data_IF_103893787496
#
_entry.id   IF_103893787496
#
_cell.length_a   1.000
_cell.length_b   1.000
_cell.length_c   1.000
_cell.angle_alpha   90.00
_cell.angle_beta   90.00
_cell.angle_gamma   90.00
#
_symmetry.space_group_name_H-M   'P 1'
#
loop_
_entity.id
_entity.type
_entity.pdbx_description
1 polymer ?
#
# COMPACT_ATOMS: atom_id res chain seq x y z
N UNK A 1 -17.74 11.63 5.32
CA UNK A 1 -17.10 10.26 4.87
C UNK A 1 -15.13 10.89 5.10
N UNK A 2 -15.07 10.09 5.71
CA UNK A 2 -12.94 10.38 5.48
C UNK A 2 -12.65 10.21 4.20
N UNK A 3 -11.50 11.47 3.79
CA UNK A 3 -11.24 11.97 2.97
C UNK A 3 -9.64 11.50 3.09
N UNK A 4 -8.84 10.18 4.33
CA UNK A 4 -7.53 10.24 4.39
C UNK A 4 -7.24 8.86 4.14
N UNK A 5 -6.15 8.72 3.15
CA UNK A 5 -5.86 7.49 3.55
C UNK A 5 -5.33 6.99 4.98
N UNK A 6 -5.99 5.53 5.47
CA UNK A 6 -5.17 5.04 6.65
C UNK A 6 -5.08 3.51 6.52
N UNK A 7 -3.50 3.92 7.00
CA UNK A 7 -2.35 2.89 7.17
C UNK A 7 -2.64 2.25 8.82
N UNK A 8 -2.74 1.26 8.93
CA UNK A 8 -2.55 0.50 9.81
C UNK A 8 -2.25 -0.52 9.87
N UNK A 9 -1.53 -1.16 11.33
CA UNK A 9 -0.51 -2.09 11.73
C UNK A 9 -1.16 -3.02 12.70
N UNK A 10 -1.38 -4.04 12.85
CA UNK A 10 -1.99 -4.69 13.81
C UNK A 10 -3.37 -3.88 14.83
N UNK A 11 -4.22 -3.70 13.92
CA UNK A 11 -5.60 -2.81 13.92
C UNK A 11 -4.73 -1.39 14.60
N UNK A 12 -4.20 -0.72 14.55
CA UNK A 12 -3.31 0.50 15.42
C UNK A 12 -3.07 0.98 13.88
N UNK A 13 -3.62 2.83 14.00
CA UNK A 13 -3.20 3.40 13.07
C UNK A 13 -1.70 4.02 12.81
N UNK A 14 -0.82 3.84 11.71
CA UNK A 14 0.16 4.41 11.84
C UNK A 14 0.33 5.18 10.80
N UNK A 15 1.46 5.95 10.72
CA UNK A 15 2.10 6.65 9.36
C UNK A 15 2.73 6.26 7.81
N UNK A 16 1.69 6.25 7.18
CA UNK A 16 2.61 6.34 5.77
C UNK A 16 3.94 6.54 5.78
N UNK A 17 4.27 7.68 6.38
CA UNK A 17 5.67 7.94 5.79
C UNK A 17 6.61 7.10 6.82
N UNK A 18 6.14 6.10 7.90
CA UNK A 18 7.19 4.80 8.20
C UNK A 18 7.32 3.70 7.52
N UNK A 19 6.48 3.43 6.34
CA UNK A 19 6.47 2.31 5.60
C UNK A 19 7.82 2.20 5.02
N UNK A 20 8.11 1.62 4.82
CA UNK A 20 9.37 1.31 3.72
C UNK A 20 8.79 -0.02 2.39
N UNK A 21 8.64 -0.10 1.26
CA UNK A 21 8.29 -1.05 0.95
C UNK A 21 9.40 -1.81 0.60
N UNK A 22 9.40 -3.20 0.28
CA UNK A 22 10.64 -4.12 0.05
C UNK A 22 10.22 -5.82 0.14
N UNK A 23 9.79 -6.33 -0.75
CA UNK A 23 9.01 -7.25 -0.79
C UNK A 23 10.31 -8.64 -0.37
N UNK A 24 9.97 -8.89 0.29
CA UNK A 24 10.56 -9.75 0.88
C UNK A 24 10.33 -11.57 0.95
N UNK A 25 11.36 -12.25 0.89
CA UNK A 25 10.34 -13.71 0.76
C UNK A 25 9.93 -14.09 2.55
N UNK A 26 8.54 -14.79 2.17
CA UNK A 26 7.89 -15.30 3.28
C UNK A 26 8.25 -15.95 4.81
N UNK A 27 9.64 -16.41 4.71
CA UNK A 27 10.34 -17.25 5.77
C UNK A 27 10.84 -16.14 7.16
N UNK A 28 10.07 -14.81 7.15
CA UNK A 28 10.53 -14.17 8.58
C UNK A 28 9.53 -14.65 9.69
N UNK A 29 9.80 -15.09 10.46
CA UNK A 29 8.89 -15.29 12.26
C UNK A 29 8.77 -14.54 13.07
N UNK A 30 8.49 -12.79 12.53
CA UNK A 30 8.38 -11.89 12.64
C UNK A 30 7.24 -10.87 11.72
N UNK A 31 6.35 -11.25 11.93
CA UNK A 31 5.60 -10.32 10.75
C UNK A 31 4.58 -9.82 11.90
N UNK A 32 3.98 -8.48 10.99
CA UNK A 32 2.73 -7.97 11.57
C UNK A 32 1.69 -7.69 10.30
N UNK A 33 0.46 -7.75 10.52
CA UNK A 33 -0.37 -7.34 9.52
C UNK A 33 -0.67 -6.65 9.40
N UNK A 34 -1.18 -5.53 8.22
CA UNK A 34 -1.33 -4.19 8.12
C UNK A 34 -2.80 -4.36 7.25
N UNK A 35 -3.31 -2.89 6.61
CA UNK A 35 -4.36 -2.93 6.10
C UNK A 35 -3.78 -1.30 5.50
N UNK A 36 -4.13 -0.94 4.59
CA UNK A 36 -3.90 0.39 3.96
C UNK A 36 -5.47 0.30 3.20
N UNK A 37 -6.24 1.77 3.47
CA UNK A 37 -7.68 1.89 3.31
C UNK A 37 -7.46 3.11 2.41
N UNK A 38 -7.35 3.06 1.03
CA UNK A 38 -7.31 4.19 0.53
C UNK A 38 -9.23 4.38 -0.62
N UNK A 39 -9.19 5.46 -0.28
CA UNK A 39 -10.80 6.40 0.00
C UNK A 39 -11.14 6.27 -2.00
N UNK A 40 -11.74 6.01 -2.36
CA UNK A 40 -12.27 6.33 -3.57
C UNK A 40 -12.33 7.48 -4.46
N UNK A 41 -11.84 8.48 -4.00
CA UNK A 41 -11.63 10.01 -4.27
C UNK A 41 -10.07 9.79 -5.03
N UNK A 42 -9.28 9.10 -4.45
CA UNK A 42 -8.03 9.10 -4.69
C UNK A 42 -7.67 7.82 -5.40
N UNK A 43 -8.52 6.61 -5.34
CA UNK A 43 -8.00 5.55 -6.79
C UNK A 43 -7.41 5.93 -7.92
N UNK A 44 -8.36 6.67 -8.89
CA UNK A 44 -7.01 6.84 -10.15
C UNK A 44 -6.12 8.16 -9.82
N UNK A 45 -5.93 8.72 -8.83
CA UNK A 45 -4.37 9.06 -9.06
C UNK A 45 -3.49 9.01 -8.61
N UNK A 46 -3.88 7.30 -7.59
CA UNK A 46 -2.70 6.53 -6.71
C UNK A 46 -2.48 5.20 -7.92
N UNK A 47 -3.57 4.65 -8.39
CA UNK A 47 -3.21 3.17 -9.14
C UNK A 47 -3.68 3.58 -10.71
N UNK A 48 -3.96 4.46 -11.21
CA UNK A 48 -4.12 4.60 -12.92
C UNK A 48 -4.35 6.31 -13.02
N UNK A 49 -3.08 7.18 -12.96
CA UNK A 49 -2.59 8.09 -12.72
C UNK A 49 -2.35 8.52 -14.49
N UNK A 50 -2.83 7.76 -15.48
CA UNK A 50 -2.56 7.46 -16.88
C UNK A 50 -4.09 7.31 -17.59
N UNK A 51 -4.94 6.86 -16.76
CA UNK A 51 -6.17 6.21 -17.27
C UNK A 51 -6.56 4.91 -18.78
N UNK A 52 -5.39 4.28 -17.71
CA UNK A 52 -4.88 2.98 -18.73
C UNK A 52 -5.76 2.02 -18.27
N UNK A 53 -6.31 1.74 -17.17
CA UNK A 53 -7.32 0.84 -16.72
C UNK A 53 -8.20 0.74 -17.50
N UNK A 54 -9.20 -0.43 -18.20
CA UNK A 54 -10.33 -0.73 -18.74
C UNK A 54 -11.63 -0.26 -17.99
N UNK A 55 -11.92 -0.12 -17.95
CA UNK A 55 -13.61 0.44 -17.58
C UNK A 55 -14.34 -0.78 -17.11
N UNK A 56 -13.83 -2.02 -18.11
CA UNK A 56 -14.56 -3.59 -17.43
C UNK A 56 -13.93 -4.10 -16.67
N UNK A 57 -12.77 -3.66 -15.95
CA UNK A 57 -11.76 -4.49 -15.31
C UNK A 57 -11.76 -3.93 -14.11
N UNK A 58 -11.73 -5.22 -13.01
CA UNK A 58 -11.58 -4.81 -11.79
C UNK A 58 -10.50 -3.92 -11.03
N UNK A 59 -10.61 -3.41 -9.94
CA UNK A 59 -9.59 -2.71 -9.34
C UNK A 59 -8.85 -3.41 -8.99
N UNK A 60 -9.45 -4.44 -8.13
CA UNK A 60 -8.60 -5.69 -7.65
C UNK A 60 -7.42 -6.30 -8.14
N UNK A 61 -8.36 -6.45 -8.98
CA UNK A 61 -7.63 -6.90 -10.49
C UNK A 61 -6.45 -6.88 -10.97
N UNK A 62 -6.67 -5.34 -11.53
CA UNK A 62 -5.83 -4.34 -12.10
C UNK A 62 -5.12 -4.42 -10.92
N UNK A 63 -4.60 -3.93 -10.03
CA UNK A 63 -3.90 -3.56 -9.06
C UNK A 63 -2.96 -4.89 -8.72
N UNK A 64 -3.44 -5.86 -8.73
CA UNK A 64 -2.45 -6.94 -8.59
C UNK A 64 -1.37 -7.49 -10.10
N UNK A 65 -2.17 -7.05 -10.70
CA UNK A 65 -1.40 -7.45 -12.55
C UNK A 65 -0.10 -6.87 -12.31
N UNK A 66 -0.43 -5.24 -12.06
CA UNK A 66 0.47 -4.08 -11.60
C UNK A 66 1.71 -4.63 -11.00
N UNK A 67 1.51 -5.46 -9.58
CA UNK A 67 2.28 -5.38 -9.13
C UNK A 67 2.82 -6.67 -9.27
N UNK A 68 1.98 -7.68 -9.81
CA UNK A 68 2.42 -8.99 -9.98
C UNK A 68 3.86 -9.15 -11.35
N UNK A 69 3.36 -8.21 -12.09
CA UNK A 69 4.34 -7.44 -13.45
C UNK A 69 6.12 -6.71 -12.61
N UNK A 70 5.78 -5.94 -12.21
CA UNK A 70 6.37 -5.07 -12.00
C UNK A 70 7.16 -4.85 -10.26
N UNK A 71 6.59 -6.12 -9.35
CA UNK A 71 7.15 -6.12 -8.26
C UNK A 71 6.62 -4.71 -7.34
N UNK A 72 7.96 -4.77 -6.65
CA UNK A 72 8.70 -3.75 -5.30
C UNK A 72 8.48 -2.51 -6.26
N UNK A 73 9.04 -2.28 -7.46
CA UNK A 73 8.59 -0.82 -8.10
C UNK A 73 7.94 -0.35 -8.19
N UNK A 74 6.44 -0.59 -8.77
CA UNK A 74 5.20 -0.15 -8.86
C UNK A 74 4.67 -0.10 -7.37
N UNK A 75 4.95 -1.11 -6.61
CA UNK A 75 4.20 -0.55 -5.03
C UNK A 75 4.80 0.73 -5.11
N UNK A 76 6.19 0.81 -4.12
CA UNK A 76 6.77 2.07 -4.10
C UNK A 76 6.32 3.01 -4.54
N UNK A 77 5.92 3.20 -5.99
CA UNK A 77 5.11 4.09 -7.03
C UNK A 77 4.25 4.53 -6.04
N UNK A 78 3.36 3.12 -5.93
CA UNK A 78 1.87 3.79 -5.25
C UNK A 78 1.65 3.90 -3.40
N UNK A 79 2.76 3.82 -2.61
CA UNK A 79 3.10 4.47 -1.38
C UNK A 79 3.58 5.86 -1.70
N UNK A 80 4.80 5.97 -2.43
CA UNK A 80 5.12 7.54 -2.42
C UNK A 80 4.02 8.75 -3.02
N UNK A 81 2.85 7.87 -4.05
CA UNK A 81 1.35 8.92 -4.29
C UNK A 81 0.80 8.97 -3.33
N UNK A 82 0.76 7.79 -2.27
CA UNK A 82 -0.34 7.94 -1.28
C UNK A 82 0.20 8.70 -0.17
N UNK A 83 1.84 8.99 0.23
CA UNK A 83 2.56 9.93 0.91
C UNK A 83 2.19 11.40 0.77
N UNK A 84 2.51 11.61 -0.95
CA UNK A 84 2.13 13.10 -1.09
C UNK A 84 0.32 13.34 -1.01
N UNK A 85 -0.49 12.80 -1.48
CA UNK A 85 -1.49 12.77 -0.95
C UNK A 85 -1.40 13.16 0.72
N UNK A 86 -1.75 12.28 1.29
CA UNK A 86 -1.45 12.57 2.48
C UNK A 86 -0.44 13.83 3.07
N UNK A 87 0.42 14.79 2.90
CA UNK A 87 0.90 15.76 2.94
C UNK A 87 2.07 15.40 4.09
N UNK A 88 2.76 14.38 4.29
CA UNK A 88 4.23 13.54 4.83
C UNK A 88 5.45 13.55 4.37
N UNK A 89 5.34 14.66 4.05
CA UNK A 89 7.46 15.27 4.12
C UNK A 89 8.96 14.58 4.20
N UNK A 90 8.75 14.10 5.69
CA UNK A 90 9.67 13.39 6.53
C UNK A 90 9.61 11.88 6.39
N UNK A 91 10.18 11.04 5.72
CA UNK A 91 10.65 9.30 6.09
C UNK A 91 11.05 9.36 7.12
N UNK A 92 10.37 8.39 8.16
CA UNK A 92 11.05 7.69 9.44
C UNK A 92 10.96 5.94 9.30
N UNK A 93 11.44 5.15 8.73
CA UNK A 93 11.19 3.71 8.04
C UNK A 93 11.20 3.31 9.58
N UNK A 94 9.78 2.71 9.84
CA UNK A 94 9.68 1.51 10.62
C UNK A 94 9.13 0.30 10.87
N UNK A 95 8.50 0.08 9.19
CA UNK A 95 7.54 -0.91 8.42
C UNK A 95 8.86 -1.20 7.65
N UNK A 96 8.73 -2.52 7.07
CA UNK A 96 8.30 -2.78 5.38
C UNK A 96 7.88 -4.17 5.28
N UNK A 97 7.01 -3.50 4.38
CA UNK A 97 6.18 -4.17 3.63
C UNK A 97 6.98 -5.36 2.80
N UNK A 98 6.19 -6.43 3.25
CA UNK A 98 7.02 -7.68 2.67
C UNK A 98 6.20 -8.64 1.95
N UNK A 99 4.84 -8.75 1.84
CA UNK A 99 3.99 -9.12 1.33
C UNK A 99 2.73 -8.50 1.10
N UNK A 100 1.62 -8.91 -0.21
CA UNK A 100 0.18 -8.42 -0.03
C UNK A 100 -0.33 -9.56 -0.20
N UNK A 101 -1.43 -9.68 0.13
CA UNK A 101 -2.47 -10.82 0.35
C UNK A 101 -3.42 -10.70 -0.10
N UNK A 102 -3.98 -9.51 -0.22
CA UNK A 102 -5.44 -9.43 -0.32
C UNK A 102 -5.42 -7.95 -1.10
N UNK A 103 -6.15 -7.78 -2.33
CA UNK A 103 -6.77 -6.08 -2.83
C UNK A 103 -8.28 -6.29 -3.05
N UNK A 104 -9.02 -5.67 -2.32
CA UNK A 104 -10.78 -5.54 -2.41
C UNK A 104 -11.00 -4.44 -2.43
N UNK A 105 -12.19 -4.18 -3.43
CA UNK A 105 -13.23 -2.92 -3.18
C UNK A 105 -13.93 -2.99 -2.10
N UNK A 106 -14.29 -1.90 -1.37
CA UNK A 106 -15.06 -2.02 -0.57
C UNK A 106 -16.22 -0.47 -1.03
N UNK A 107 -16.79 -0.35 -0.55
CA UNK A 107 -18.09 0.83 -0.57
C UNK A 107 -17.36 1.97 -0.75
N UNK A 108 -16.84 2.37 0.28
CA UNK A 108 -15.65 3.81 0.33
C UNK A 108 -14.25 3.67 -0.20
N UNK A 109 -14.01 2.65 -1.31
CA UNK A 109 -12.50 2.98 -1.66
C UNK A 109 -11.59 1.72 -1.83
N UNK A 110 -10.60 1.15 -2.23
CA UNK A 110 -9.53 -0.12 -2.14
C UNK A 110 -8.90 -0.41 -0.55
N UNK A 111 -9.06 -1.60 -0.29
CA UNK A 111 -7.97 -1.85 0.72
C UNK A 111 -7.15 -3.25 0.38
N UNK A 112 -6.03 -2.70 1.17
CA UNK A 112 -4.82 -3.53 0.43
C UNK A 112 -4.19 -4.19 2.11
N UNK A 113 -4.10 -5.32 1.43
CA UNK A 113 -3.84 -6.12 3.28
C UNK A 113 -2.22 -6.95 2.62
N UNK A 114 -1.75 -7.60 3.75
CA UNK A 114 -0.76 -7.95 3.78
C UNK A 114 0.24 -8.36 5.19
N UNK A 115 1.77 -7.77 4.96
CA UNK A 115 2.58 -8.44 6.13
C UNK A 115 3.63 -7.39 5.84
N UNK A 116 3.77 -6.93 6.94
CA UNK A 116 4.77 -5.86 7.23
C UNK A 116 5.74 -6.50 8.61
N UNK A 117 7.27 -6.26 8.34
CA UNK A 117 7.85 -7.04 9.33
C UNK A 117 8.43 -5.41 9.52
N UNK A 118 9.69 -5.40 11.12
CA UNK A 118 10.08 -3.99 11.79
C UNK A 118 11.00 -3.86 10.67
N UNK A 119 10.62 -2.38 10.65
CA UNK A 119 12.70 -2.25 10.15
C UNK A 119 14.01 -2.14 11.00
N UNK A 120 15.00 -3.02 10.48
CA UNK A 120 16.04 -2.54 11.33
C UNK A 120 17.24 -2.34 10.26
N UNK A 121 17.81 -1.11 11.02
CA UNK A 121 18.82 -0.72 10.26
C UNK A 121 19.68 -1.93 10.10
N UNK A 122 20.74 -1.75 9.49
CA UNK A 122 22.11 -2.72 9.44
C UNK A 122 23.14 -1.64 10.36
N UNK A 123 23.45 -1.80 11.29
CA UNK A 123 24.60 -1.51 12.31
C UNK A 123 26.02 -1.14 11.18
#
# INVERSE_FOLDING_TARGET
MSHNIIFRVEGKEDGLNRLWVHLQEEDQHNYSNFIIHIPSVHINAIFDPFQLKSERQDWGEYIRNNIKEFGTFVLEGYIKLMREIGSSSVTSYFWVLSSISEIYETKDGIEIKGRVVPFIPRA
#
